data_IF_045059097088
#
_entry.id   IF_045059097088
#
_cell.length_a   1.000
_cell.length_b   1.000
_cell.length_c   1.000
_cell.angle_alpha   90.00
_cell.angle_beta   90.00
_cell.angle_gamma   90.00
#
_symmetry.space_group_name_H-M   'P 1'
#
loop_
_entity.id
_entity.type
_entity.pdbx_description
1 polymer ?
#
# COMPACT_ATOMS: atom_id res chain seq x y z
N UNK A 1 -33.24 4.70 6.07
CA UNK A 1 -32.92 6.79 6.31
C UNK A 1 -31.58 7.23 5.65
N UNK A 2 -31.64 7.26 4.55
CA UNK A 2 -29.96 7.33 4.34
C UNK A 2 -29.50 8.79 4.82
N UNK A 3 -28.42 8.51 5.43
CA UNK A 3 -28.12 9.17 6.23
C UNK A 3 -26.88 10.40 5.39
N UNK A 4 -27.64 12.07 5.61
CA UNK A 4 -26.97 12.84 5.10
C UNK A 4 -25.74 13.63 5.71
N UNK A 5 -24.56 13.45 5.31
CA UNK A 5 -22.93 13.89 6.21
C UNK A 5 -23.31 15.67 6.50
N UNK A 6 -22.45 15.70 7.54
CA UNK A 6 -22.58 17.36 7.38
C UNK A 6 -20.72 17.93 7.13
N UNK A 7 -20.45 17.05 7.93
CA UNK A 7 -18.94 17.12 7.62
C UNK A 7 -17.54 17.22 6.37
N UNK A 8 -17.33 17.70 5.78
CA UNK A 8 -16.99 17.69 4.36
C UNK A 8 -16.01 16.39 4.79
N UNK A 9 -15.29 15.31 5.49
CA UNK A 9 -14.91 14.01 5.72
C UNK A 9 -15.95 12.92 5.37
N UNK A 10 -17.39 12.95 6.11
CA UNK A 10 -17.73 11.79 6.11
C UNK A 10 -18.59 12.17 4.61
N UNK A 11 -18.90 13.10 4.27
CA UNK A 11 -19.55 13.04 2.80
C UNK A 11 -18.45 12.79 1.64
N UNK A 12 -17.29 13.04 1.81
CA UNK A 12 -16.29 12.59 0.88
C UNK A 12 -15.57 10.95 1.05
N UNK A 13 -15.83 10.69 2.39
CA UNK A 13 -15.55 9.12 2.62
C UNK A 13 -16.79 8.28 2.17
N UNK A 14 -17.93 8.88 1.95
CA UNK A 14 -19.51 8.10 1.31
C UNK A 14 -19.08 8.28 -0.17
N UNK A 15 -18.89 9.75 -1.01
CA UNK A 15 -19.03 9.90 -2.17
C UNK A 15 -18.25 8.84 -2.83
N UNK A 16 -17.28 8.93 -2.34
CA UNK A 16 -15.90 8.16 -2.98
C UNK A 16 -15.65 6.77 -3.22
N UNK A 17 -16.63 6.21 -2.13
CA UNK A 17 -17.14 4.46 -1.67
C UNK A 17 -15.63 4.35 -0.56
N UNK A 18 -15.53 4.80 0.44
CA UNK A 18 -14.27 4.63 1.37
C UNK A 18 -14.59 4.02 2.67
N UNK A 19 -16.20 4.08 2.56
CA UNK A 19 -16.86 3.42 4.15
C UNK A 19 -17.23 2.06 3.63
N UNK A 20 -16.96 1.25 4.64
CA UNK A 20 -17.21 -0.31 4.85
C UNK A 20 -18.32 -0.20 6.14
N UNK A 21 -17.97 0.12 7.59
CA UNK A 21 -18.47 0.24 8.95
C UNK A 21 -18.29 1.60 9.72
N UNK A 22 -18.96 1.97 10.15
CA UNK A 22 -18.90 3.56 11.38
C UNK A 22 -19.42 2.70 11.99
N UNK A 23 -18.72 3.13 13.73
CA UNK A 23 -19.42 2.91 14.71
C UNK A 23 -20.23 3.96 15.25
N UNK A 24 -20.21 4.73 15.07
CA UNK A 24 -21.38 6.01 15.23
C UNK A 24 -21.63 7.33 14.17
N UNK A 25 -22.03 7.15 12.94
CA UNK A 25 -22.14 7.86 11.65
C UNK A 25 -22.06 9.91 12.42
N UNK A 26 -23.29 9.20 13.42
CA UNK A 26 -23.94 10.76 13.54
C UNK A 26 -22.94 11.28 14.67
N UNK A 27 -22.42 10.88 15.44
CA UNK A 27 -21.39 11.60 16.64
C UNK A 27 -20.15 11.84 16.21
N UNK A 28 -19.46 10.96 15.15
CA UNK A 28 -18.57 10.98 14.74
C UNK A 28 -18.52 12.46 13.65
N UNK A 29 -19.76 12.93 12.66
CA UNK A 29 -20.00 13.82 11.96
C UNK A 29 -20.09 14.78 13.11
N UNK A 30 -20.71 15.06 13.90
CA UNK A 30 -21.25 16.58 14.65
C UNK A 30 -19.70 16.73 15.38
N UNK A 31 -18.34 15.57 16.12
CA UNK A 31 -17.17 15.69 16.56
C UNK A 31 -16.60 16.53 15.11
N UNK A 32 -16.53 15.85 14.32
CA UNK A 32 -15.80 16.12 13.07
C UNK A 32 -15.83 18.24 12.36
N UNK A 33 -17.16 18.73 12.48
CA UNK A 33 -17.37 20.24 12.52
C UNK A 33 -16.77 20.97 13.41
N UNK A 34 -15.76 20.42 14.60
CA UNK A 34 -15.31 21.03 14.88
C UNK A 34 -14.47 21.87 14.79
N UNK A 35 -13.82 21.13 13.68
CA UNK A 35 -12.24 21.36 12.85
C UNK A 35 -11.13 21.02 13.88
N UNK A 36 -10.01 20.38 13.44
CA UNK A 36 -8.76 19.80 13.80
C UNK A 36 -8.88 18.70 14.36
N UNK A 37 -10.13 17.57 14.65
CA UNK A 37 -9.50 16.76 14.84
C UNK A 37 -8.76 15.50 15.05
N UNK A 38 -8.26 15.03 15.65
CA UNK A 38 -7.10 14.12 15.53
C UNK A 38 -7.85 13.01 14.86
N UNK A 39 -7.34 11.89 14.07
CA UNK A 39 -7.99 10.50 13.69
C UNK A 39 -6.48 10.14 13.18
N UNK A 40 -6.38 8.92 13.30
CA UNK A 40 -5.55 7.61 13.22
C UNK A 40 -5.47 6.30 12.68
N UNK A 41 -4.42 6.00 11.53
CA UNK A 41 -4.30 4.81 11.25
C UNK A 41 -2.51 4.46 11.61
N UNK A 42 -3.07 3.14 12.15
CA UNK A 42 -1.52 2.41 12.64
C UNK A 42 -1.09 1.40 11.27
N UNK A 43 0.47 1.46 11.29
CA UNK A 43 1.64 0.77 10.26
C UNK A 43 2.23 -0.08 10.92
N UNK A 44 2.35 -1.31 10.58
CA UNK A 44 3.28 -1.92 11.45
C UNK A 44 4.69 -1.67 10.43
N UNK A 45 5.86 -1.08 10.98
CA UNK A 45 7.25 -1.71 10.09
C UNK A 45 7.18 -3.13 9.48
N UNK A 46 6.67 -3.51 8.82
CA UNK A 46 7.03 -5.16 8.25
C UNK A 46 7.95 -4.77 7.11
N UNK A 47 7.87 -4.03 6.59
CA UNK A 47 9.19 -3.83 5.54
C UNK A 47 9.62 -2.36 5.10
N UNK A 48 10.73 -1.72 4.53
CA UNK A 48 10.98 -0.24 4.19
C UNK A 48 10.06 0.75 2.81
N UNK A 49 9.24 -0.40 2.81
CA UNK A 49 7.60 0.63 2.38
C UNK A 49 6.69 0.63 2.33
N UNK A 50 5.77 0.81 2.19
CA UNK A 50 4.17 0.35 1.95
C UNK A 50 4.13 0.35 0.33
N UNK A 51 3.02 -0.78 -0.01
CA UNK A 51 2.43 -1.23 -1.12
C UNK A 51 1.42 -0.91 -1.53
N UNK A 52 1.12 -1.15 -2.76
CA UNK A 52 -0.55 -0.18 -3.30
C UNK A 52 -1.72 -0.57 -2.48
N UNK A 53 -1.62 -1.98 -1.81
CA UNK A 53 -2.76 -2.10 -0.94
C UNK A 53 -2.95 -1.06 0.49
N UNK A 54 -1.72 -0.62 0.84
CA UNK A 54 -1.77 0.00 2.04
C UNK A 54 -2.58 1.50 1.62
N UNK A 55 -2.78 1.97 0.02
CA UNK A 55 -2.77 3.52 -0.81
C UNK A 55 -4.36 3.88 -0.13
N UNK A 56 -5.49 3.34 0.08
CA UNK A 56 -6.53 3.23 0.42
C UNK A 56 -6.77 4.27 1.86
N UNK A 57 -5.54 3.53 2.58
CA UNK A 57 -5.39 4.07 4.33
C UNK A 57 -4.95 5.34 4.31
N UNK A 58 -4.01 5.46 2.87
CA UNK A 58 -3.43 6.81 3.11
C UNK A 58 -3.97 7.60 2.99
N UNK A 59 -5.15 7.63 1.47
CA UNK A 59 -5.71 8.47 1.27
C UNK A 59 -6.83 8.26 1.70
N UNK A 60 -7.50 7.72 2.46
CA UNK A 60 -8.24 8.39 4.20
C UNK A 60 -7.68 9.47 4.80
N UNK A 61 -6.30 8.79 5.58
CA UNK A 61 -5.76 9.88 6.01
C UNK A 61 -5.77 11.64 5.27
N UNK A 62 -5.22 11.08 3.83
CA UNK A 62 -4.65 12.95 3.19
C UNK A 62 -6.48 13.56 3.21
N UNK A 63 -7.47 12.54 2.85
CA UNK A 63 -8.72 13.16 2.94
C UNK A 63 -9.37 13.85 3.98
N UNK A 64 -8.52 13.20 5.36
CA UNK A 64 -8.69 13.53 6.80
C UNK A 64 -8.22 14.84 6.38
N UNK A 65 -7.26 15.16 6.52
CA UNK A 65 -6.00 16.64 6.04
C UNK A 65 -6.78 17.49 5.39
N UNK A 66 -7.14 17.09 4.47
CA UNK A 66 -7.89 17.87 3.02
C UNK A 66 -9.29 18.61 3.67
N UNK A 67 -9.93 18.00 4.44
CA UNK A 67 -11.29 18.49 5.30
C UNK A 67 -10.99 18.88 6.48
N UNK A 68 -9.78 19.39 6.77
CA UNK A 68 -9.72 19.84 8.11
C UNK A 68 -9.33 19.36 9.49
N UNK A 69 -9.57 18.00 9.69
CA UNK A 69 -8.98 17.01 10.48
C UNK A 69 -7.47 17.14 10.57
N UNK A 70 -7.25 15.99 11.59
CA UNK A 70 -5.01 16.08 12.10
C UNK A 70 -5.18 14.56 11.86
N UNK A 71 -4.78 14.12 10.82
CA UNK A 71 -4.10 12.77 10.64
C UNK A 71 -2.79 12.39 11.48
N UNK A 72 -2.93 11.21 12.18
CA UNK A 72 -2.21 10.52 12.58
C UNK A 72 -1.60 9.60 12.44
N UNK A 73 -0.04 9.44 11.88
CA UNK A 73 0.13 8.31 11.20
C UNK A 73 1.31 7.46 12.29
N UNK A 74 0.13 6.57 12.59
CA UNK A 74 0.96 5.87 13.80
C UNK A 74 2.00 4.49 13.73
N UNK A 75 3.25 4.51 13.56
CA UNK A 75 3.61 3.89 13.23
C UNK A 75 4.27 2.54 14.20
N UNK A 76 3.95 1.18 13.88
CA UNK A 76 4.09 0.21 14.78
C UNK A 76 5.31 -0.52 15.17
N UNK A 77 6.50 0.31 16.14
CA UNK A 77 7.83 0.25 16.54
C UNK A 77 7.57 -0.24 17.32
N UNK A 78 6.65 -0.90 18.36
CA UNK A 78 6.26 -1.81 19.44
C UNK A 78 5.28 -2.81 18.86
N UNK A 79 4.16 -2.47 18.33
CA UNK A 79 3.47 -4.00 17.57
C UNK A 79 3.80 -4.68 16.64
N UNK A 80 4.84 -4.13 15.97
CA UNK A 80 5.42 -4.78 14.72
C UNK A 80 6.37 -5.82 15.43
N UNK A 81 7.02 -5.39 16.69
CA UNK A 81 7.75 -6.95 17.71
C UNK A 81 6.59 -8.21 18.08
N UNK A 82 5.67 -7.97 17.78
CA UNK A 82 4.53 -8.77 18.41
C UNK A 82 4.23 -9.50 16.71
N UNK A 83 3.64 -8.45 15.89
CA UNK A 83 3.08 -9.00 14.68
C UNK A 83 1.26 -9.10 14.66
N UNK A 84 0.54 -8.16 14.03
CA UNK A 84 -0.82 -8.89 13.69
C UNK A 84 -1.56 -9.78 12.67
N UNK A 85 -1.98 -10.80 13.53
CA UNK A 85 -2.75 -12.34 13.23
C UNK A 85 -4.07 -11.57 12.07
N UNK A 86 -4.14 -10.43 12.09
CA UNK A 86 -5.69 -10.68 11.10
C UNK A 86 -5.14 -10.94 9.45
N UNK A 87 -6.37 -11.91 9.16
CA UNK A 87 -6.07 -12.50 8.14
C UNK A 87 -5.29 -12.68 7.32
N UNK A 88 -3.96 -13.68 8.51
CA UNK A 88 -3.10 -14.49 7.95
C UNK A 88 -3.23 -15.40 8.77
N UNK A 89 -2.59 -16.68 7.61
CA UNK A 89 -2.24 -17.89 8.14
C UNK A 89 -0.83 -18.24 8.67
N UNK A 90 0.00 -17.59 8.32
CA UNK A 90 0.96 -17.65 9.20
C UNK A 90 1.82 -16.75 10.05
N UNK A 91 2.48 -17.38 10.88
CA UNK A 91 3.32 -16.00 11.98
C UNK A 91 3.98 -14.77 11.40
N UNK A 92 4.35 -13.92 11.35
CA UNK A 92 5.35 -13.02 10.79
C UNK A 92 6.58 -13.68 11.52
N UNK A 93 7.61 -13.25 10.70
CA UNK A 93 9.09 -13.07 10.87
C UNK A 93 9.38 -11.81 12.22
N UNK A 94 10.22 -11.94 13.52
CA UNK A 94 10.49 -11.57 14.21
C UNK A 94 11.54 -10.54 13.38
N UNK A 95 11.62 -9.04 13.86
CA UNK A 95 12.45 -7.90 13.45
C UNK A 95 13.16 -7.47 14.11
N UNK A 96 14.67 -7.47 13.85
CA UNK A 96 15.77 -7.00 15.07
C UNK A 96 15.10 -5.16 15.02
N UNK A 97 15.11 -4.47 16.42
CA UNK A 97 14.60 -3.28 16.62
C UNK A 97 15.80 -2.53 15.39
N UNK A 98 16.43 -2.62 15.01
CA UNK A 98 17.28 -1.82 13.68
C UNK A 98 16.79 -1.99 12.38
N UNK A 99 15.68 -3.24 12.03
CA UNK A 99 15.37 -3.44 11.12
C UNK A 99 13.79 -3.21 10.98
N UNK A 100 13.72 -2.86 12.50
CA UNK A 100 12.22 -2.08 12.60
C UNK A 100 12.55 -0.66 12.36
N UNK A 101 12.75 0.06 12.85
CA UNK A 101 13.77 1.64 12.87
C UNK A 101 14.01 1.66 11.49
N UNK A 102 14.92 1.13 10.62
CA UNK A 102 15.12 1.27 9.39
C UNK A 102 14.16 0.97 8.45
N UNK A 103 13.07 0.58 9.02
CA UNK A 103 11.44 0.00 8.02
C UNK A 103 10.98 1.16 8.07
N UNK A 104 10.57 2.29 9.16
CA UNK A 104 9.92 2.91 9.84
C UNK A 104 10.20 3.99 8.71
N UNK A 105 12.05 4.23 8.96
CA UNK A 105 12.33 5.47 7.90
C UNK A 105 12.23 5.37 6.69
N UNK A 106 12.27 4.31 6.09
CA UNK A 106 11.39 3.84 4.81
C UNK A 106 9.94 4.27 4.42
N UNK A 107 9.29 3.95 5.85
CA UNK A 107 7.67 4.08 5.25
C UNK A 107 7.54 5.91 5.31
N UNK A 108 8.44 6.07 6.09
CA UNK A 108 8.18 7.70 6.33
C UNK A 108 8.52 8.96 5.06
N UNK A 109 9.00 8.34 4.02
CA UNK A 109 9.10 8.77 2.65
C UNK A 109 7.92 8.95 1.91
N UNK A 110 7.13 7.42 2.06
CA UNK A 110 5.58 7.35 1.58
C UNK A 110 4.91 8.66 2.09
N UNK A 111 4.88 8.40 3.10
CA UNK A 111 3.86 9.28 3.85
C UNK A 111 3.94 11.21 3.49
N UNK A 112 5.12 11.49 3.38
CA UNK A 112 6.32 12.80 2.99
C UNK A 112 5.31 12.99 1.42
N UNK A 113 4.72 12.18 0.81
CA UNK A 113 4.20 12.16 -0.15
C UNK A 113 2.61 12.67 -0.68
N UNK A 114 2.27 12.53 0.70
CA UNK A 114 0.61 12.28 0.88
C UNK A 114 0.15 13.18 1.60
N UNK A 115 0.79 13.56 2.66
CA UNK A 115 0.51 14.35 3.73
C UNK A 115 1.56 15.32 4.18
N UNK A 116 0.71 16.86 4.56
CA UNK A 116 1.96 17.72 5.13
C UNK A 116 1.76 17.66 6.82
N UNK A 117 3.12 17.20 7.33
CA UNK A 117 3.47 17.44 8.38
C UNK A 117 4.03 18.96 8.93
N UNK A 118 3.86 18.97 10.53
CA UNK A 118 4.11 20.75 11.22
C UNK A 118 3.40 21.01 12.28
N UNK A 119 3.16 22.33 12.35
CA UNK A 119 2.41 22.30 13.39
C UNK A 119 0.68 22.53 13.41
N UNK A 120 0.41 22.75 12.59
CA UNK A 120 -1.02 23.76 12.19
C UNK A 120 -1.90 23.03 12.87
N UNK A 121 -3.05 23.57 12.64
CA UNK A 121 -4.17 22.95 13.34
C UNK A 121 -4.31 21.36 12.41
N UNK A 122 -3.96 21.37 10.78
CA UNK A 122 -4.49 20.13 10.08
C UNK A 122 -3.33 19.11 9.60
N UNK A 123 -1.89 20.02 10.28
CA UNK A 123 -0.73 19.22 9.61
C UNK A 123 -0.56 17.34 10.45
N UNK A 124 -0.13 16.78 9.85
CA UNK A 124 -0.13 15.66 10.18
C UNK A 124 0.80 15.26 10.93
N UNK A 125 0.92 14.55 12.00
CA UNK A 125 1.35 13.51 13.19
C UNK A 125 2.27 12.73 12.99
N UNK A 126 3.65 12.16 12.82
CA UNK A 126 4.21 11.25 13.15
C UNK A 126 4.63 10.74 14.78
N UNK A 127 4.11 9.38 14.80
CA UNK A 127 4.03 9.22 15.97
C UNK A 127 4.31 7.81 15.94
N UNK A 128 5.43 7.28 17.14
CA UNK A 128 5.59 5.84 16.87
C UNK A 128 5.24 5.12 18.32
N UNK A 129 4.37 3.72 18.03
CA UNK A 129 3.87 3.30 19.59
C UNK A 129 4.50 2.58 20.53
N UNK A 130 6.28 2.22 20.43
CA UNK A 130 7.40 1.75 21.29
C UNK A 130 7.49 3.16 22.15
N UNK A 131 7.02 4.26 22.35
CA UNK A 131 7.46 5.68 22.98
C UNK A 131 6.40 4.97 24.27
N UNK A 132 5.17 4.26 24.34
CA UNK A 132 4.40 3.55 25.40
C UNK A 132 4.74 2.34 25.52
N UNK A 133 4.95 1.28 24.42
CA UNK A 133 4.83 0.04 24.66
C UNK A 133 6.14 -0.50 25.08
N UNK A 134 7.26 -0.22 25.00
CA UNK A 134 8.73 -0.61 25.20
C UNK A 134 8.66 -0.53 26.42
N UNK A 135 8.16 0.27 27.51
CA UNK A 135 8.07 0.71 28.78
C UNK A 135 6.85 -0.20 29.66
N UNK A 136 6.14 -0.95 29.46
CA UNK A 136 5.03 -1.33 29.79
C UNK A 136 5.92 -2.28 30.57
N UNK A 137 5.04 -2.26 32.04
CA UNK A 137 5.75 -3.58 32.78
C UNK A 137 4.25 -4.36 32.48
N UNK A 138 5.07 -5.61 32.18
CA UNK A 138 3.90 -6.50 31.77
C UNK A 138 2.89 -7.12 33.06
N UNK A 139 3.49 -7.25 34.57
CA UNK A 139 2.32 -7.50 35.45
C UNK A 139 1.27 -6.28 36.05
N UNK A 140 1.29 -5.24 35.74
CA UNK A 140 0.62 -4.12 35.83
C UNK A 140 -0.14 -3.90 34.29
N UNK A 141 0.15 -3.86 33.50
CA UNK A 141 -0.36 -4.13 31.93
C UNK A 141 -1.42 -5.00 32.22
N UNK A 142 -1.02 -6.40 32.50
CA UNK A 142 -2.07 -7.38 32.25
C UNK A 142 -3.19 -7.06 33.26
N UNK A 143 -2.81 -6.48 34.81
CA UNK A 143 -3.58 -6.13 35.93
C UNK A 143 -4.65 -5.03 35.41
N UNK A 144 -4.27 -4.16 35.15
CA UNK A 144 -4.88 -2.49 35.15
C UNK A 144 -5.68 -2.38 32.95
N UNK A 145 -4.96 -3.21 32.44
CA UNK A 145 -5.29 -3.02 30.94
C UNK A 145 -6.28 -4.50 30.74
N UNK A 146 -5.47 -5.60 30.90
CA UNK A 146 -5.75 -6.66 30.52
C UNK A 146 -7.35 -7.44 31.08
N UNK A 147 -7.41 -6.68 32.50
CA UNK A 147 -8.64 -7.10 33.37
C UNK A 147 -9.88 -6.92 31.96
N UNK A 148 -9.34 -5.52 31.39
CA UNK A 148 -11.12 -5.01 30.64
C UNK A 148 -11.21 -5.77 29.24
N UNK A 149 -10.45 -6.90 28.97
CA UNK A 149 -10.63 -7.97 28.17
C UNK A 149 -11.15 -9.39 28.37
N UNK A 150 -12.54 -9.44 27.67
CA UNK A 150 -12.72 -11.43 27.79
C UNK A 150 -12.48 -11.79 26.88
N UNK A 151 -11.95 -13.01 27.09
CA UNK A 151 -10.95 -14.44 26.26
C UNK A 151 -12.34 -14.65 25.39
N UNK A 152 -13.56 -14.98 26.15
CA UNK A 152 -14.63 -15.30 25.22
C UNK A 152 -14.85 -14.39 23.69
N UNK A 153 -14.71 -13.29 24.05
CA UNK A 153 -15.16 -11.79 23.47
C UNK A 153 -14.16 -12.22 22.24
N UNK A 154 -12.64 -11.89 22.77
CA UNK A 154 -11.75 -11.94 21.61
C UNK A 154 -11.52 -13.57 21.04
N UNK A 155 -11.95 -14.30 21.41
CA UNK A 155 -12.29 -15.60 20.57
C UNK A 155 -13.23 -15.64 19.34
N UNK A 156 -13.94 -14.46 19.70
CA UNK A 156 -15.37 -14.40 18.56
C UNK A 156 -14.90 -13.47 17.25
N UNK A 157 -13.92 -12.74 17.63
CA UNK A 157 -13.44 -11.87 16.35
C UNK A 157 -12.96 -12.90 15.09
N UNK A 158 -13.06 -12.38 13.89
CA UNK A 158 -13.45 -13.25 12.95
C UNK A 158 -11.63 -13.12 12.09
N UNK A 159 -11.15 -12.37 12.95
CA UNK A 159 -9.75 -12.64 13.12
C UNK A 159 -8.98 -13.87 13.21
N UNK A 160 -9.66 -13.78 14.42
CA UNK A 160 -8.82 -15.44 15.50
C UNK A 160 -9.71 -16.47 15.24
N UNK A 161 -11.25 -16.42 15.22
CA UNK A 161 -11.97 -17.01 15.10
C UNK A 161 -11.76 -18.31 13.50
N UNK A 162 -11.39 -17.76 12.53
CA UNK A 162 -11.10 -17.96 11.20
C UNK A 162 -9.89 -18.80 11.42
N UNK A 163 -9.04 -18.50 12.20
CA UNK A 163 -7.58 -19.24 12.27
C UNK A 163 -8.14 -20.29 13.15
N UNK A 164 -8.67 -20.44 14.06
CA UNK A 164 -9.41 -21.77 15.27
C UNK A 164 -10.07 -22.45 14.33
N UNK A 165 -11.25 -21.87 13.78
CA UNK A 165 -12.05 -22.65 12.56
C UNK A 165 -11.44 -23.50 11.77
N UNK A 166 -10.34 -23.50 11.09
CA UNK A 166 -9.10 -23.47 10.14
C UNK A 166 -7.91 -24.60 11.08
N UNK A 167 -7.97 -25.12 12.53
CA UNK A 167 -7.00 -25.43 12.64
C UNK A 167 -5.59 -24.78 12.67
N UNK A 168 -5.61 -23.64 12.54
CA UNK A 168 -4.12 -22.87 11.79
C UNK A 168 -3.62 -22.60 13.67
N UNK A 169 -2.66 -22.43 13.65
CA UNK A 169 -1.70 -21.91 14.75
C UNK A 169 -2.02 -20.22 14.80
N UNK A 170 -2.38 -20.46 16.10
CA UNK A 170 -1.99 -18.81 17.05
C UNK A 170 -1.62 -18.88 17.99
N UNK A 171 0.00 -18.33 18.32
CA UNK A 171 0.64 -17.74 19.47
C UNK A 171 0.15 -16.70 20.23
N UNK A 172 0.16 -17.10 21.64
CA UNK A 172 -0.24 -15.93 22.79
C UNK A 172 0.47 -14.44 22.17
N UNK A 173 1.57 -14.82 21.86
CA UNK A 173 1.94 -13.54 20.84
C UNK A 173 0.80 -12.64 20.38
N UNK A 174 0.30 -13.33 18.71
CA UNK A 174 -0.11 -12.79 18.26
C UNK A 174 -1.86 -12.50 19.03
N UNK A 175 -1.88 -13.43 19.55
CA UNK A 175 -3.31 -13.21 20.08
C UNK A 175 -3.29 -11.77 21.05
N UNK A 176 -1.92 -11.46 21.83
CA UNK A 176 -1.97 -10.39 22.67
C UNK A 176 -1.95 -8.79 21.39
N UNK A 177 -2.00 -9.51 20.02
CA UNK A 177 -1.87 -7.87 19.52
C UNK A 177 -2.95 -6.63 19.56
N UNK A 178 -4.08 -7.80 19.60
CA UNK A 178 -5.70 -6.79 19.50
C UNK A 178 -5.65 -5.99 20.92
N UNK A 179 -5.03 -6.41 21.92
CA UNK A 179 -5.09 -5.64 23.29
C UNK A 179 -3.96 -4.13 23.22
N UNK A 180 -2.94 -4.69 22.37
CA UNK A 180 -1.73 -3.50 22.20
C UNK A 180 -2.19 -2.65 21.15
N UNK A 181 -3.32 -2.76 20.61
CA UNK A 181 -3.63 -1.69 18.99
C UNK A 181 -4.67 -1.15 20.12
N UNK A 182 -5.85 -1.85 21.27
CA UNK A 182 -6.68 -1.20 22.08
C UNK A 182 -6.07 -0.05 22.83
N UNK A 183 -4.79 -0.64 23.74
CA UNK A 183 -3.91 0.45 24.52
C UNK A 183 -3.67 1.37 23.17
N UNK A 184 -2.57 1.22 22.09
CA UNK A 184 -2.12 2.78 21.12
C UNK A 184 -3.60 3.60 21.15
N UNK A 185 -4.87 2.95 20.98
CA UNK A 185 -5.77 4.13 20.97
C UNK A 185 -6.28 4.43 21.82
N UNK A 186 -6.24 4.30 23.27
CA UNK A 186 -6.52 5.22 24.48
C UNK A 186 -5.42 5.85 24.43
N UNK A 187 -3.95 5.68 24.32
CA UNK A 187 -2.99 6.18 25.08
C UNK A 187 -2.92 7.65 23.30
N UNK A 188 -3.55 7.21 22.57
CA UNK A 188 -3.45 8.35 21.02
C UNK A 188 -4.65 9.13 21.86
N UNK A 189 -5.56 9.31 22.59
CA UNK A 189 -6.89 9.77 22.70
C UNK A 189 -6.72 10.68 23.86
N UNK A 190 -5.61 10.22 25.24
CA UNK A 190 -5.40 10.51 26.44
C UNK A 190 -3.80 11.55 25.75
N UNK A 191 -2.98 11.31 25.44
CA UNK A 191 -2.11 12.49 25.07
C UNK A 191 -2.39 13.24 23.77
N UNK A 192 -2.80 13.04 22.46
CA UNK A 192 -3.23 13.97 21.65
C UNK A 192 -4.74 14.28 21.54
N UNK A 193 -5.64 13.55 22.41
CA UNK A 193 -7.24 14.05 21.99
C UNK A 193 -7.95 13.20 20.76
N UNK A 194 -6.79 12.15 20.11
CA UNK A 194 -7.17 11.61 19.14
C UNK A 194 -8.51 10.68 19.09
N UNK A 195 -9.58 11.28 18.41
CA UNK A 195 -11.31 10.76 18.41
C UNK A 195 -11.54 9.54 17.69
N UNK A 196 -10.54 9.72 16.11
CA UNK A 196 -10.85 8.36 15.02
C UNK A 196 -9.66 7.41 15.30
N UNK A 197 -10.25 6.52 15.07
CA UNK A 197 -9.52 5.25 14.40
C UNK A 197 -10.26 4.77 13.23
N UNK A 198 -9.24 4.42 12.31
CA UNK A 198 -9.33 3.99 10.90
C UNK A 198 -8.57 3.14 10.20
N UNK A 199 -9.08 2.41 9.46
CA UNK A 199 -8.09 1.07 9.08
C UNK A 199 -9.34 0.22 7.85
N UNK A 200 -8.95 -0.73 7.03
CA UNK A 200 -9.39 -1.77 6.66
C UNK A 200 -10.31 -2.38 7.78
N UNK A 201 -11.72 -3.21 6.45
CA UNK A 201 -12.51 -3.75 7.52
C UNK A 201 -12.07 -4.75 8.42
N UNK A 202 -10.78 -5.56 7.64
CA UNK A 202 -10.27 -6.78 8.72
C UNK A 202 -9.84 -6.28 10.23
N UNK A 203 -9.91 -4.92 10.52
CA UNK A 203 -9.45 -4.42 11.68
C UNK A 203 -10.67 -4.20 12.63
N UNK A 204 -11.51 -4.42 12.25
CA UNK A 204 -12.64 -3.78 12.83
C UNK A 204 -13.08 -4.49 14.40
N UNK A 205 -12.47 -5.55 14.58
CA UNK A 205 -12.71 -5.76 15.88
C UNK A 205 -11.28 -5.47 16.53
N UNK A 206 -10.28 -5.09 16.30
CA UNK A 206 -9.53 -4.44 16.83
C UNK A 206 -9.91 -2.84 17.02
N UNK A 207 -10.47 -1.93 16.32
CA UNK A 207 -10.88 -0.66 16.64
C UNK A 207 -11.44 -0.84 17.32
N UNK A 208 -12.72 -1.46 17.53
CA UNK A 208 -13.90 -1.71 18.41
C UNK A 208 -13.48 -2.31 19.69
N UNK A 209 -12.26 -2.88 20.62
CA UNK A 209 -11.70 -3.33 21.15
C UNK A 209 -10.84 -1.92 21.93
N UNK A 210 -10.25 -0.98 20.89
CA UNK A 210 -10.17 0.12 21.34
C UNK A 210 -10.89 1.01 21.96
N UNK A 211 -12.41 1.44 21.34
CA UNK A 211 -12.99 2.41 21.50
C UNK A 211 -13.90 1.67 22.65
N UNK A 212 -13.30 0.63 23.03
CA UNK A 212 -14.41 -0.25 24.61
C UNK A 212 -13.31 0.03 25.89
N UNK A 213 -12.05 0.03 25.84
CA UNK A 213 -10.82 0.01 26.30
C UNK A 213 -10.88 1.70 26.97
N UNK A 214 -10.70 2.55 25.92
CA UNK A 214 -11.07 3.87 26.26
C UNK A 214 -12.24 4.78 26.81
N UNK A 215 -13.25 3.94 26.71
CA UNK A 215 -14.68 4.26 27.44
C UNK A 215 -14.36 3.94 28.45
N UNK A 216 -14.08 2.56 28.88
CA UNK A 216 -13.96 1.96 30.38
C UNK A 216 -13.04 2.32 31.11
N UNK A 217 -11.79 3.08 30.66
CA UNK A 217 -10.68 3.27 31.22
C UNK A 217 -10.30 4.47 31.69
N UNK A 218 -10.96 5.57 30.79
CA UNK A 218 -10.60 7.09 30.68
C UNK A 218 -12.15 7.73 30.40
N UNK A 219 -13.02 6.85 30.31
CA UNK A 219 -14.30 7.74 30.17
C UNK A 219 -14.38 8.61 28.47
N UNK A 220 -13.48 7.94 27.87
CA UNK A 220 -13.04 8.76 26.19
C UNK A 220 -14.46 8.70 25.67
N UNK A 221 -14.67 9.34 24.89
CA UNK A 221 -15.56 9.51 23.70
C UNK A 221 -14.68 8.85 22.18
N UNK A 222 -14.87 8.30 21.57
CA UNK A 222 -13.82 7.77 20.51
C UNK A 222 -14.62 6.92 19.80
N UNK A 223 -14.27 7.43 18.06
CA UNK A 223 -15.25 6.32 16.81
C UNK A 223 -14.15 6.13 16.02
N UNK A 224 -14.78 4.46 15.74
CA UNK A 224 -14.09 3.82 14.42
C UNK A 224 -14.86 4.11 13.23
N UNK A 225 -13.75 3.82 11.89
CA UNK A 225 -14.72 3.82 10.86
C UNK A 225 -13.52 2.79 10.14
N UNK A 226 -14.04 2.01 8.91
CA UNK A 226 -13.44 1.54 8.56
C UNK A 226 -13.55 1.28 6.39
N UNK A 227 -12.54 0.59 5.79
CA UNK A 227 -13.01 1.40 4.42
C UNK A 227 -12.99 -0.97 4.25
N UNK A 228 -13.55 -0.94 2.79
CA UNK A 228 -14.05 -2.05 2.80
C UNK A 228 -12.37 -2.75 2.19
N UNK A 229 -12.03 -3.92 2.36
CA UNK A 229 -10.89 -4.51 1.48
C UNK A 229 -11.61 -4.57 0.33
N UNK A 230 -9.98 -4.05 -0.35
CA UNK A 230 -9.65 -4.13 -2.23
C UNK A 230 -9.63 -5.02 -2.79
N UNK A 231 -9.86 -5.53 -3.68
CA UNK A 231 -9.86 -6.94 -4.50
C UNK A 231 -10.23 -6.25 -5.72
N UNK A 232 -9.32 -6.34 -6.53
CA UNK A 232 -9.58 -6.41 -8.00
C UNK A 232 -10.97 -7.08 -8.93
N UNK A 233 -11.22 -6.89 -9.15
CA UNK A 233 -12.57 -7.00 -10.25
C UNK A 233 -12.69 -8.57 -10.28
N UNK A 234 -11.03 -9.08 -10.72
CA UNK A 234 -11.02 -10.60 -10.99
C UNK A 234 -10.79 -11.20 -9.91
N UNK A 235 -10.97 -10.57 -8.48
CA UNK A 235 -10.85 -11.04 -7.20
C UNK A 235 -9.65 -11.55 -6.49
N UNK A 236 -8.54 -10.84 -7.30
CA UNK A 236 -7.06 -10.56 -6.98
C UNK A 236 -7.11 -9.99 -5.51
N UNK A 237 -5.83 -10.05 -5.12
CA UNK A 237 -5.92 -8.85 -3.18
C UNK A 237 -4.97 -7.49 -4.15
N UNK A 238 -5.60 -6.39 -4.07
CA UNK A 238 -4.61 -5.59 -4.40
C UNK A 238 -3.15 -5.67 -3.48
N UNK A 239 -1.98 -4.79 -4.52
CA UNK A 239 -0.40 -4.57 -4.08
C UNK A 239 -0.14 -5.85 -4.15
N UNK A 240 -0.07 -6.91 -4.66
CA UNK A 240 0.66 -7.99 -5.62
C UNK A 240 0.55 -7.96 -7.00
N UNK A 241 1.30 -7.99 -7.66
CA UNK A 241 1.78 -8.38 -9.12
C UNK A 241 2.51 -10.09 -9.37
N UNK A 242 2.40 -10.89 -10.64
CA UNK A 242 3.39 -11.56 -10.18
C UNK A 242 4.81 -11.97 -10.10
N UNK A 243 4.91 -9.92 -10.01
CA UNK A 243 6.61 -10.51 -9.95
C UNK A 243 6.56 -9.71 -8.10
N UNK A 244 5.58 -10.29 -7.37
CA UNK A 244 5.70 -9.34 -5.87
C UNK A 244 5.07 -8.19 -5.55
N UNK A 245 5.34 -7.29 -4.35
CA UNK A 245 4.70 -6.40 -4.30
C UNK A 245 4.93 -5.24 -5.21
N UNK A 246 3.77 -4.42 -5.24
CA UNK A 246 3.74 -3.10 -5.92
C UNK A 246 4.17 -1.94 -4.83
N UNK A 247 5.60 -1.49 -4.51
CA UNK A 247 6.21 -0.61 -3.88
C UNK A 247 5.93 0.59 -3.83
N UNK A 248 5.35 1.66 -3.39
CA UNK A 248 5.38 3.28 -2.95
C UNK A 248 6.97 3.56 -3.19
N UNK A 249 7.79 3.42 -2.35
CA UNK A 249 9.17 4.21 -2.51
C UNK A 249 9.59 4.00 -3.88
N UNK A 250 10.50 4.39 -4.23
CA UNK A 250 10.52 4.84 -5.49
C UNK A 250 12.38 4.03 -6.04
N UNK A 251 12.93 3.62 -4.96
CA UNK A 251 14.07 3.20 -4.76
C UNK A 251 13.90 1.71 -4.67
N UNK A 252 12.34 0.90 -4.48
CA UNK A 252 12.39 -0.35 -4.46
C UNK A 252 11.55 -0.18 -5.76
N UNK A 253 10.40 0.52 -6.72
CA UNK A 253 10.08 0.27 -7.58
C UNK A 253 9.95 1.54 -8.76
N UNK A 254 10.20 1.85 -9.61
CA UNK A 254 10.23 3.03 -10.99
C UNK A 254 9.40 3.30 -10.71
N UNK A 255 8.86 4.67 -10.78
CA UNK A 255 7.91 5.41 -11.49
C UNK A 255 7.37 5.02 -11.98
N UNK A 256 7.86 4.24 -13.96
CA UNK A 256 7.53 4.11 -14.68
C UNK A 256 6.53 2.80 -14.56
N UNK A 257 6.91 1.61 -13.84
CA UNK A 257 6.47 0.29 -13.40
C UNK A 257 5.52 0.50 -12.45
N UNK A 258 5.53 1.65 -11.26
CA UNK A 258 4.41 2.43 -10.74
C UNK A 258 3.32 2.02 -11.47
N UNK A 259 3.24 3.49 -12.96
CA UNK A 259 2.56 4.12 -13.50
C UNK A 259 2.44 2.60 -14.36
N UNK A 260 3.08 1.99 -15.04
CA UNK A 260 2.46 0.84 -15.55
C UNK A 260 1.24 -0.05 -14.78
N UNK A 261 1.59 -0.33 -13.49
CA UNK A 261 0.72 -1.09 -13.05
C UNK A 261 -0.75 -0.39 -13.02
N UNK A 262 -0.82 0.93 -12.89
CA UNK A 262 -1.85 1.71 -12.98
C UNK A 262 -2.86 1.51 -14.32
N UNK A 263 -1.67 1.86 -15.32
CA UNK A 263 -2.16 2.00 -17.15
C UNK A 263 -2.89 0.46 -17.15
N UNK A 264 -2.51 -0.45 -16.29
CA UNK A 264 -2.98 -1.89 -16.90
C UNK A 264 -4.32 -2.53 -15.87
N UNK A 265 -5.01 -1.43 -15.16
CA UNK A 265 -5.92 -1.60 -14.20
C UNK A 265 -7.06 -2.43 -15.62
N UNK A 266 -8.02 -3.34 -14.89
CA UNK A 266 -8.83 -3.92 -15.61
C UNK A 266 -10.56 -2.84 -15.86
N UNK A 267 -10.81 -2.73 -17.12
CA UNK A 267 -11.83 -1.55 -17.45
C UNK A 267 -13.04 -1.63 -15.98
N UNK A 268 -13.34 -2.36 -15.72
CA UNK A 268 -14.29 -2.91 -14.50
C UNK A 268 -14.13 -1.68 -13.26
N UNK A 269 -12.54 -2.29 -12.71
CA UNK A 269 -12.04 -1.24 -11.82
C UNK A 269 -11.84 0.29 -11.78
N UNK A 270 -11.82 1.14 -13.11
CA UNK A 270 -10.96 1.94 -13.40
C UNK A 270 -12.10 3.22 -12.90
N UNK A 271 -12.96 3.01 -13.00
CA UNK A 271 -14.16 4.14 -12.15
C UNK A 271 -13.97 4.30 -10.58
N UNK A 272 -13.60 2.86 -10.34
CA UNK A 272 -13.65 3.34 -8.95
C UNK A 272 -12.81 3.55 -8.32
N UNK A 273 -11.11 3.53 -8.82
CA UNK A 273 -10.11 3.19 -8.71
C UNK A 273 -9.55 4.98 -8.80
N UNK A 274 -10.57 5.74 -9.74
CA UNK A 274 -10.37 7.25 -9.74
C UNK A 274 -10.96 7.69 -8.58
N UNK A 275 -11.72 7.01 -8.03
CA UNK A 275 -12.75 7.86 -6.54
C UNK A 275 -11.95 7.73 -5.80
N UNK A 276 -11.34 6.36 -5.65
CA UNK A 276 -10.38 5.96 -4.32
C UNK A 276 -8.89 6.82 -4.08
N UNK A 277 -8.04 6.88 -5.47
CA UNK A 277 -7.32 6.98 -5.32
C UNK A 277 -6.16 8.07 -5.88
N UNK A 278 -7.49 9.00 -6.44
CA UNK A 278 -7.12 10.70 -7.18
C UNK A 278 -7.93 11.57 -6.27
N UNK A 279 -7.47 12.50 -6.55
CA UNK A 279 -8.46 13.80 -5.49
C UNK A 279 -9.45 14.57 -7.13
N UNK A 280 -9.39 14.00 -8.44
CA UNK A 280 -10.53 14.71 -9.36
C UNK A 280 -11.96 14.60 -8.17
N UNK A 281 -12.54 15.47 -9.13
CA UNK A 281 -14.07 15.76 -8.82
C UNK A 281 -14.44 14.33 -9.04
N UNK A 282 -15.47 13.97 -8.34
CA UNK A 282 -15.95 12.69 -8.51
C UNK A 282 -17.16 12.72 -9.87
N UNK A 283 -17.62 13.41 -10.41
CA UNK A 283 -18.53 13.86 -11.60
C UNK A 283 -17.37 13.29 -13.17
N UNK A 284 -16.25 13.92 -12.59
CA UNK A 284 -14.88 13.30 -13.38
C UNK A 284 -14.66 12.06 -13.62
N UNK A 285 -14.72 11.18 -12.18
CA UNK A 285 -14.29 10.20 -11.97
C UNK A 285 -15.57 9.35 -12.79
N UNK A 286 -16.67 9.76 -12.24
CA UNK A 286 -17.99 8.86 -13.44
C UNK A 286 -18.00 9.08 -14.36
N UNK A 287 -17.87 10.29 -15.13
CA UNK A 287 -17.41 10.51 -16.71
C UNK A 287 -16.02 9.62 -17.20
N UNK A 288 -15.36 9.64 -16.68
CA UNK A 288 -14.27 8.95 -17.31
C UNK A 288 -14.22 7.11 -16.93
N UNK A 289 -14.80 7.04 -15.72
CA UNK A 289 -15.31 5.37 -15.34
C UNK A 289 -16.43 4.80 -16.18
N UNK A 290 -17.16 5.89 -16.75
CA UNK A 290 -18.11 5.42 -17.82
C UNK A 290 -17.45 4.95 -19.67
N UNK A 291 -16.61 5.65 -19.32
CA UNK A 291 -15.94 5.31 -20.75
C UNK A 291 -15.84 4.09 -21.59
N UNK A 292 -15.85 3.80 -22.73
CA UNK A 292 -15.76 1.94 -23.13
C UNK A 292 -15.18 1.96 -24.39
N UNK A 293 -14.68 0.75 -24.24
CA UNK A 293 -13.89 0.01 -25.77
C UNK A 293 -13.00 1.12 -25.88
N UNK A 294 -12.40 1.34 -26.93
CA UNK A 294 -10.95 2.17 -27.03
C UNK A 294 -10.90 3.36 -26.04
N UNK A 295 -12.05 4.02 -25.62
CA UNK A 295 -12.03 5.23 -24.58
C UNK A 295 -11.50 5.20 -23.53
N UNK A 296 -11.97 3.84 -23.09
CA UNK A 296 -11.15 3.20 -21.37
C UNK A 296 -9.99 3.91 -21.64
N UNK A 297 -9.20 3.75 -22.22
CA UNK A 297 -7.98 3.79 -22.13
C UNK A 297 -7.20 5.41 -21.93
N UNK A 298 -7.88 6.32 -22.05
CA UNK A 298 -7.79 7.91 -21.80
C UNK A 298 -8.00 7.63 -19.93
N UNK A 299 -9.00 7.19 -19.97
CA UNK A 299 -9.51 7.06 -18.49
C UNK A 299 -8.60 6.64 -17.50
N UNK A 300 -7.58 5.42 -18.01
CA UNK A 300 -6.54 4.39 -17.58
C UNK A 300 -5.07 5.19 -17.57
N UNK A 301 -4.95 6.26 -18.67
CA UNK A 301 -3.63 6.83 -18.72
C UNK A 301 -4.20 7.77 -17.37
N UNK A 302 -5.45 8.87 -17.28
CA UNK A 302 -5.76 9.65 -16.31
C UNK A 302 -5.44 9.55 -15.32
N UNK A 303 -5.85 8.02 -14.53
CA UNK A 303 -5.76 7.38 -13.36
C UNK A 303 -4.29 7.08 -13.13
N UNK A 304 -3.22 6.83 -14.06
CA UNK A 304 -2.11 6.36 -13.59
C UNK A 304 -1.25 7.55 -13.81
N UNK A 305 -1.29 8.82 -14.15
CA UNK A 305 -1.11 9.92 -14.12
C UNK A 305 -1.15 10.63 -12.79
N UNK A 306 -2.68 10.73 -12.55
CA UNK A 306 -2.97 11.53 -11.23
C UNK A 306 -2.25 10.52 -9.86
N UNK A 307 -2.08 9.18 -10.10
CA UNK A 307 -1.72 8.30 -8.93
C UNK A 307 -0.45 8.78 -8.94
N UNK A 308 0.63 8.53 -9.93
CA UNK A 308 1.80 8.87 -9.77
C UNK A 308 2.31 10.25 -9.82
N UNK A 309 1.18 11.33 -10.32
CA UNK A 309 1.73 12.32 -9.46
C UNK A 309 1.91 12.66 -7.85
N UNK A 310 0.70 12.09 -7.34
CA UNK A 310 0.26 12.10 -5.57
C UNK A 310 2.01 11.58 -5.00
N UNK A 311 2.62 10.83 -5.53
CA UNK A 311 3.28 9.56 -5.07
C UNK A 311 5.01 10.42 -5.56
N UNK A 312 5.03 9.93 -7.00
CA UNK A 312 6.30 10.72 -7.39
C UNK A 312 6.42 12.25 -7.90
N UNK A 313 5.52 12.84 -8.04
CA UNK A 313 5.68 14.31 -9.10
C UNK A 313 5.09 14.02 -10.43
N UNK A 314 4.91 15.41 -10.64
CA UNK A 314 4.43 15.43 -12.11
C UNK A 314 5.61 15.19 -13.10
N UNK A 315 6.61 15.77 -12.99
CA UNK A 315 7.69 15.57 -13.83
C UNK A 315 7.84 13.70 -13.97
N UNK A 316 8.02 13.08 -12.78
CA UNK A 316 7.79 11.69 -13.05
C UNK A 316 6.95 10.70 -13.60
N UNK A 317 5.68 11.04 -13.15
CA UNK A 317 4.35 10.96 -14.28
C UNK A 317 4.26 11.00 -15.78
N UNK A 318 4.93 12.35 -16.18
CA UNK A 318 4.79 12.82 -17.40
C UNK A 318 6.01 11.77 -18.20
N UNK A 319 7.41 12.04 -17.70
CA UNK A 319 8.07 10.69 -17.80
C UNK A 319 8.16 9.76 -18.18
N UNK A 320 7.15 8.56 -17.27
CA UNK A 320 6.75 7.21 -17.40
C UNK A 320 5.76 7.30 -18.60
N UNK A 321 4.77 8.35 -18.66
CA UNK A 321 3.69 8.25 -19.87
C UNK A 321 4.42 8.53 -21.13
N UNK A 322 5.89 9.21 -21.25
CA UNK A 322 5.95 9.35 -23.02
C UNK A 322 6.99 8.49 -23.02
N UNK A 323 7.57 7.79 -21.66
CA UNK A 323 8.35 6.61 -21.85
C UNK A 323 7.46 5.30 -22.55
N UNK A 324 6.27 4.88 -22.06
CA UNK A 324 5.00 4.08 -22.39
C UNK A 324 4.58 4.50 -23.62
N UNK A 325 4.66 5.93 -23.83
CA UNK A 325 4.19 6.01 -25.58
C UNK A 325 5.21 5.66 -26.42
N UNK A 326 6.32 6.05 -26.36
CA UNK A 326 7.53 5.31 -27.13
C UNK A 326 7.81 4.14 -27.57
N UNK A 327 7.74 3.24 -26.33
CA UNK A 327 7.39 1.43 -26.45
C UNK A 327 6.24 1.20 -27.02
N UNK A 328 5.59 1.96 -27.15
CA UNK A 328 4.26 1.82 -27.66
C UNK A 328 3.96 1.54 -28.95
N UNK A 329 4.05 3.34 -29.59
CA UNK A 329 3.81 3.53 -30.82
C UNK A 329 5.28 3.60 -31.90
N UNK A 330 6.39 3.67 -30.91
CA UNK A 330 7.20 3.54 -32.22
C UNK A 330 8.67 2.56 -31.86
N UNK A 331 8.10 1.41 -31.09
CA UNK A 331 9.02 0.01 -31.17
C UNK A 331 10.40 1.27 -30.16
N UNK A 332 10.38 2.36 -29.44
CA UNK A 332 11.66 3.11 -28.77
C UNK A 332 12.38 2.37 -27.49
N UNK A 333 13.25 3.05 -27.45
CA UNK A 333 13.72 2.98 -26.00
C UNK A 333 13.36 4.56 -25.45
N UNK A 334 12.08 4.33 -24.12
CA UNK A 334 12.28 5.40 -23.40
C UNK A 334 13.32 5.35 -22.51
N UNK A 335 13.15 6.84 -21.87
CA UNK A 335 14.18 7.28 -20.85
C UNK A 335 13.72 6.30 -19.67
N UNK A 336 13.18 6.08 -18.78
CA UNK A 336 12.78 5.51 -17.67
C UNK A 336 12.18 3.90 -17.64
N UNK A 337 13.02 3.20 -18.26
CA UNK A 337 12.70 1.82 -18.60
C UNK A 337 13.69 1.61 -17.54
N UNK A 338 13.25 0.02 -16.52
CA UNK A 338 14.34 -0.33 -15.44
C UNK A 338 15.45 -0.69 -16.18
N UNK A 339 16.63 0.19 -16.31
CA UNK A 339 17.94 0.08 -16.51
C UNK A 339 18.84 -1.53 -15.92
N UNK A 340 19.19 -2.05 -16.22
CA UNK A 340 20.06 -3.62 -15.44
C UNK A 340 21.24 -2.82 -16.34
N UNK A 341 22.63 -2.25 -14.95
CA UNK A 341 23.66 -2.10 -15.42
C UNK A 341 24.46 -3.50 -15.35
N UNK A 342 24.97 -3.85 -16.20
CA UNK A 342 26.31 -5.01 -15.73
C UNK A 342 27.47 -4.91 -16.12
N UNK A 343 28.28 -5.69 -14.77
CA UNK A 343 29.73 -5.26 -14.87
C UNK A 343 30.33 -5.93 -15.95
N UNK A 344 31.89 -5.09 -16.46
CA UNK A 344 32.90 -6.16 -16.62
C UNK A 344 32.48 -7.61 -16.55
N UNK A 345 32.52 -8.04 -15.21
CA UNK A 345 33.19 -9.49 -14.76
C UNK A 345 31.38 -10.49 -15.29
N UNK A 346 30.43 -9.47 -15.66
CA UNK A 346 29.50 -10.22 -15.55
C UNK A 346 28.85 -10.88 -17.22
N UNK A 347 30.15 -9.99 -18.12
CA UNK A 347 29.91 -10.25 -19.40
C UNK A 347 31.12 -11.00 -19.78
N UNK A 348 32.00 -11.16 -19.19
CA UNK A 348 33.61 -11.96 -19.27
C UNK A 348 33.48 -13.85 -19.33
N UNK A 349 33.32 -13.65 -21.01
CA UNK A 349 33.31 -15.53 -21.57
C UNK A 349 31.74 -15.25 -21.54
N UNK A 350 30.77 -14.55 -21.72
CA UNK A 350 29.48 -14.02 -22.66
C UNK A 350 28.35 -14.75 -21.44
N UNK A 351 27.42 -13.79 -21.18
CA UNK A 351 26.62 -13.83 -20.85
C UNK A 351 25.10 -14.20 -21.26
N UNK A 352 24.38 -15.53 -20.75
CA UNK A 352 23.02 -16.38 -21.92
C UNK A 352 21.85 -15.92 -21.24
N UNK A 353 21.51 -15.37 -22.81
CA UNK A 353 19.91 -14.41 -23.03
C UNK A 353 18.92 -15.11 -22.01
N UNK A 354 19.07 -16.12 -21.37
CA UNK A 354 18.18 -16.30 -20.32
C UNK A 354 18.23 -16.26 -19.19
N UNK A 355 19.73 -15.68 -18.83
CA UNK A 355 20.38 -15.34 -17.77
C UNK A 355 20.14 -13.79 -17.36
N UNK A 356 20.39 -13.49 -18.82
CA UNK A 356 19.86 -11.95 -19.22
C UNK A 356 18.57 -11.39 -18.91
N UNK A 357 17.38 -11.88 -19.10
CA UNK A 357 16.05 -11.80 -18.98
C UNK A 357 15.83 -11.99 -17.58
N UNK A 358 16.15 -13.47 -16.68
CA UNK A 358 16.00 -13.28 -15.25
C UNK A 358 16.68 -12.41 -14.59
N UNK A 359 18.16 -11.84 -15.40
CA UNK A 359 18.83 -10.75 -14.27
C UNK A 359 18.33 -9.44 -14.12
N UNK A 360 17.70 -8.75 -15.67
CA UNK A 360 16.80 -7.77 -16.11
C UNK A 360 15.04 -7.80 -15.17
N UNK A 361 14.65 -9.09 -14.33
CA UNK A 361 13.65 -8.78 -13.85
C UNK A 361 12.47 -9.12 -14.75
N UNK A 362 12.73 -9.64 -16.24
CA UNK A 362 11.92 -10.16 -17.26
C UNK A 362 11.23 -11.64 -16.75
N UNK A 363 11.79 -12.57 -15.50
CA UNK A 363 11.45 -13.14 -15.70
C UNK A 363 11.59 -13.87 -13.91
N UNK A 364 10.96 -14.34 -13.67
CA UNK A 364 11.52 -15.08 -12.03
C UNK A 364 12.05 -16.18 -12.03
N UNK A 365 12.67 -16.65 -13.51
CA UNK A 365 13.17 -18.01 -13.39
C UNK A 365 13.91 -18.32 -14.96
N UNK A 366 14.75 -18.80 -15.03
CA UNK A 366 15.22 -19.60 -16.06
C UNK A 366 14.07 -20.63 -16.96
N UNK A 367 13.48 -21.22 -15.96
CA UNK A 367 12.66 -22.34 -16.76
C UNK A 367 11.53 -21.13 -17.72
N UNK A 368 11.25 -20.13 -16.80
CA UNK A 368 10.18 -19.09 -16.90
C UNK A 368 10.93 -18.43 -18.37
N UNK A 369 12.10 -17.87 -18.38
CA UNK A 369 12.88 -17.31 -19.56
C UNK A 369 12.70 -18.10 -20.60
N UNK A 370 12.89 -19.49 -20.47
CA UNK A 370 13.00 -20.43 -21.95
C UNK A 370 11.61 -20.54 -22.38
N UNK A 371 10.41 -20.38 -21.78
CA UNK A 371 8.96 -21.01 -22.09
C UNK A 371 8.84 -19.59 -22.80
N UNK A 372 9.39 -18.24 -22.28
CA UNK A 372 9.00 -16.97 -22.70
C UNK A 372 9.32 -16.74 -24.00
N UNK A 373 11.25 -17.58 -24.58
CA UNK A 373 11.36 -17.78 -26.01
C UNK A 373 10.50 -18.34 -26.52
N UNK A 374 10.44 -20.03 -26.26
CA UNK A 374 9.68 -20.75 -26.69
C UNK A 374 8.25 -20.36 -27.48
N UNK A 375 7.60 -19.37 -26.40
CA UNK A 375 6.19 -19.32 -26.75
C UNK A 375 6.30 -17.51 -27.63
N UNK A 376 7.73 -17.12 -27.93
CA UNK A 376 7.86 -15.94 -29.21
C UNK A 376 7.11 -14.71 -28.22
N UNK A 377 7.39 -14.79 -27.02
CA UNK A 377 7.10 -13.67 -25.89
C UNK A 377 8.57 -12.63 -25.70
N UNK A 378 9.53 -13.35 -26.03
CA UNK A 378 10.79 -12.88 -25.52
C UNK A 378 11.37 -12.45 -26.90
N UNK A 379 11.63 -10.56 -26.83
CA UNK A 379 12.47 -10.06 -27.68
C UNK A 379 13.36 -9.38 -27.29
N UNK A 380 14.61 -9.26 -28.44
CA UNK A 380 16.04 -8.40 -28.46
C UNK A 380 15.98 -7.61 -29.04
N UNK A 381 16.18 -6.10 -28.91
CA UNK A 381 15.95 -4.81 -29.84
C UNK A 381 14.36 -4.75 -30.40
N UNK A 382 13.55 -5.38 -30.06
CA UNK A 382 12.10 -5.63 -30.92
C UNK A 382 12.18 -6.80 -31.77
N UNK A 383 13.38 -7.83 -31.87
CA UNK A 383 12.93 -8.86 -32.38
C UNK A 383 13.01 -10.31 -31.74
N UNK A 384 12.07 -11.05 -32.04
CA UNK A 384 11.42 -12.10 -31.10
C UNK A 384 12.78 -13.12 -30.74
N UNK A 385 13.22 -13.09 -29.57
CA UNK A 385 13.82 -14.54 -29.39
C UNK A 385 13.73 -15.56 -29.88
N UNK A 386 14.26 -16.69 -30.83
CA UNK A 386 13.75 -18.05 -31.12
C UNK A 386 14.83 -18.84 -29.97
N UNK A 387 16.18 -18.39 -29.89
CA UNK A 387 17.21 -19.46 -29.59
C UNK A 387 17.99 -19.16 -27.73
N UNK A 388 16.96 -20.35 -26.87
CA UNK A 388 17.40 -20.11 -25.71
C UNK A 388 18.64 -20.11 -25.34
N UNK A 389 19.25 -20.67 -26.23
CA UNK A 389 20.85 -21.12 -26.00
C UNK A 389 21.50 -19.40 -26.17
N UNK A 390 21.37 -18.33 -26.82
CA UNK A 390 22.37 -17.14 -27.09
C UNK A 390 23.06 -17.11 -26.08
N UNK A 391 24.07 -16.50 -26.89
CA UNK A 391 25.59 -16.18 -25.83
C UNK A 391 25.74 -14.63 -26.43
N UNK A 392 25.77 -13.71 -25.40
CA UNK A 392 25.92 -12.14 -25.50
C UNK A 392 27.00 -11.95 -25.31
N UNK A 393 27.95 -11.24 -25.86
CA UNK A 393 29.63 -10.88 -25.62
C UNK A 393 29.78 -9.70 -24.85
N UNK A 394 30.76 -8.82 -24.47
CA UNK A 394 30.54 -7.54 -24.30
C UNK A 394 30.17 -6.31 -25.53
N UNK A 395 30.45 -7.04 -26.20
CA UNK A 395 30.47 -6.14 -27.93
C UNK A 395 29.13 -6.07 -28.54
N UNK A 396 28.13 -6.74 -27.48
CA UNK A 396 26.59 -6.58 -28.02
C UNK A 396 26.15 -5.46 -27.14
N UNK A 397 27.26 -5.06 -25.52
CA UNK A 397 26.69 -4.21 -25.04
C UNK A 397 27.42 -2.36 -25.25
N UNK A 398 27.53 -2.16 -26.83
CA UNK A 398 28.07 -1.29 -27.01
C UNK A 398 27.43 0.14 -27.09
N UNK A 399 26.12 0.21 -26.92
CA UNK A 399 24.24 0.31 -26.88
C UNK A 399 24.04 -0.46 -26.10
N UNK A 400 23.03 0.49 -25.45
CA UNK A 400 21.99 0.06 -24.17
C UNK A 400 20.95 -0.79 -25.30
N UNK A 401 20.55 -2.08 -24.73
CA UNK A 401 19.96 -3.04 -25.87
C UNK A 401 18.38 -3.01 -24.87
N UNK A 402 17.38 -3.34 -25.90
CA UNK A 402 16.19 -3.38 -24.59
C UNK A 402 16.02 -4.83 -24.97
N UNK A 403 15.45 -5.23 -23.91
CA UNK A 403 14.68 -6.54 -23.60
C UNK A 403 13.22 -6.11 -23.16
N UNK A 404 12.11 -7.18 -24.25
CA UNK A 404 11.13 -7.48 -23.53
C UNK A 404 10.71 -8.90 -23.38
N UNK A 405 9.77 -9.05 -22.76
CA UNK A 405 8.79 -10.43 -21.90
C UNK A 405 7.12 -9.58 -22.87
N UNK A 406 6.43 -10.36 -23.40
CA UNK A 406 5.38 -10.31 -24.05
C UNK A 406 4.91 -8.42 -24.33
N UNK A 407 4.13 -8.06 -24.09
CA UNK A 407 3.37 -6.20 -24.98
C UNK A 407 3.86 -5.66 -23.72
N UNK A 408 4.15 -6.03 -22.44
CA UNK A 408 3.93 -5.22 -21.33
C UNK A 408 5.38 -4.56 -20.36
N UNK A 409 6.54 -5.80 -20.63
CA UNK A 409 7.12 -6.26 -19.61
C UNK A 409 8.46 -5.66 -20.65
N UNK A 410 9.19 -4.85 -20.26
CA UNK A 410 10.21 -3.89 -20.95
C UNK A 410 11.58 -3.56 -19.86
N UNK A 411 13.08 -3.70 -20.35
CA UNK A 411 13.94 -3.37 -19.59
C UNK A 411 15.50 -3.00 -20.40
N UNK A 412 16.03 -2.20 -20.25
CA UNK A 412 17.38 -1.99 -21.25
C UNK A 412 18.30 -2.52 -20.26
N UNK A 413 19.10 -2.89 -20.93
CA UNK A 413 20.62 -3.67 -20.31
C UNK A 413 21.92 -2.51 -21.20
N UNK A 414 22.67 -2.18 -20.15
CA UNK A 414 24.02 -1.42 -20.65
C UNK A 414 24.96 -2.71 -19.64
N UNK A 415 26.09 -1.81 -20.24
CA UNK A 415 27.23 -2.33 -19.40
C UNK A 415 27.92 -1.03 -18.67
N UNK A 416 28.23 -1.17 -17.61
CA UNK A 416 28.75 0.48 -16.67
C UNK A 416 30.43 -0.37 -16.90
#
# INVERSE_FOLDING_TARGET
>A
MTYHPKSDFIAVMMERGFLADCTDYQGLDEALLKGGQPGYIGFDATAKSLHVGSLIQIMMLRWLQKTGGKPITLMGGGTTKVGDPSFRADERPLLSPEQIDDNIAGIKKVFSAYLTYGDGASDAMMINNAEWLDGLNYLDFLRDIGRHFSINRMLSFESVKSRLDREQSLSFLEFNYMILQAYDFMELHRRYGCILQMGGSDQWGNIVNGIDLTRRVIEGEVYGLTSPLLTTSDGKKMGKSQSGAIWLNGDMLSAYEFWQFWRNTTDADVGRFLKLYTELPVDECDRLGALAGSEINEAKVRLANEITTLLHGADAAQTAEATAREVFEKGGVGDDLPTLTLSHADVQGGISIVQLIVKSGLAASGKEAKRLIAENGAKLDDVPLTDAGLMLDAGAFSSPIKLSAGKKRHALVQLG
#
